data_IF_938053281440
#
_entry.id   IF_938053281440
#
_cell.length_a   1.000
_cell.length_b   1.000
_cell.length_c   1.000
_cell.angle_alpha   90.00
_cell.angle_beta   90.00
_cell.angle_gamma   90.00
#
_symmetry.space_group_name_H-M   'P 1'
#
loop_
_entity.id
_entity.type
_entity.pdbx_description
1 polymer ?
#
# COMPACT_ATOMS: atom_id res chain seq x y z
N UNK A 1 26.56 6.57 2.86
CA UNK A 1 26.18 6.23 1.59
C UNK A 1 25.66 4.98 1.21
N UNK A 2 24.50 4.66 0.82
CA UNK A 2 24.36 3.23 0.61
C UNK A 2 24.91 3.07 -1.14
N UNK A 3 25.71 1.78 -0.54
CA UNK A 3 26.44 1.02 -1.66
C UNK A 3 26.08 -0.43 -1.83
N UNK A 4 26.41 -0.77 -3.15
CA UNK A 4 26.14 -2.29 -3.26
C UNK A 4 24.85 -2.55 -3.77
N UNK A 5 23.85 -2.06 -4.67
CA UNK A 5 22.63 -2.49 -4.95
C UNK A 5 22.35 -4.14 -4.82
N UNK A 6 21.44 -4.93 -4.24
CA UNK A 6 21.18 -6.24 -4.20
C UNK A 6 19.59 -6.50 -4.54
N UNK A 7 19.45 -7.04 -5.68
CA UNK A 7 17.95 -7.38 -5.78
C UNK A 7 18.17 -8.91 -6.27
N UNK A 8 17.07 -9.55 -5.41
CA UNK A 8 16.68 -10.80 -5.64
C UNK A 8 15.45 -11.19 -5.98
N UNK A 9 15.06 -12.22 -7.32
CA UNK A 9 14.13 -12.59 -7.69
C UNK A 9 13.88 -13.97 -7.93
N UNK A 10 12.94 -14.28 -7.16
CA UNK A 10 12.41 -15.81 -7.22
C UNK A 10 11.26 -16.20 -7.65
N UNK A 11 10.65 -17.40 -8.22
CA UNK A 11 9.89 -17.37 -9.40
C UNK A 11 9.43 -18.95 -9.10
N UNK A 12 8.14 -19.21 -8.71
CA UNK A 12 7.84 -20.42 -8.80
C UNK A 12 7.13 -20.82 -7.15
N UNK A 13 6.49 -21.70 -6.79
CA UNK A 13 5.63 -22.31 -6.13
C UNK A 13 6.27 -22.44 -4.87
N UNK A 14 5.50 -21.48 -3.68
CA UNK A 14 6.28 -20.84 -2.29
C UNK A 14 5.02 -21.74 -1.37
N UNK A 15 5.14 -22.05 0.25
CA UNK A 15 4.23 -22.89 0.33
C UNK A 15 4.72 -21.89 1.97
N UNK A 16 3.40 -21.88 2.56
CA UNK A 16 3.50 -20.74 4.26
C UNK A 16 4.63 -21.53 4.84
N UNK A 17 5.67 -20.41 5.10
CA UNK A 17 6.86 -20.75 5.80
C UNK A 17 8.12 -20.84 5.34
N UNK A 18 8.00 -21.21 3.78
CA UNK A 18 8.98 -21.57 2.83
C UNK A 18 9.35 -20.32 1.73
N UNK A 19 10.23 -19.31 2.20
CA UNK A 19 10.35 -18.10 1.17
C UNK A 19 11.62 -18.30 0.75
N UNK A 20 12.30 -19.45 1.10
CA UNK A 20 12.88 -19.57 -0.04
C UNK A 20 13.08 -20.56 -1.05
N UNK A 21 11.97 -21.14 -1.60
CA UNK A 21 11.23 -21.70 -2.50
C UNK A 21 11.70 -23.52 -2.65
N UNK A 22 11.00 -24.25 -3.06
CA UNK A 22 11.45 -25.40 -3.33
C UNK A 22 12.24 -25.70 -4.42
N UNK A 23 12.29 -26.92 -4.72
CA UNK A 23 13.00 -27.85 -5.47
C UNK A 23 12.50 -27.34 -7.21
N UNK A 24 11.53 -26.44 -7.40
CA UNK A 24 11.29 -26.19 -8.45
C UNK A 24 11.35 -24.04 -9.21
N UNK A 25 11.74 -23.80 -7.50
CA UNK A 25 12.13 -22.07 -7.77
C UNK A 25 12.88 -22.01 -8.68
N UNK A 26 13.08 -20.85 -9.70
CA UNK A 26 13.57 -20.12 -10.37
C UNK A 26 14.08 -18.94 -9.72
N UNK A 27 15.38 -18.80 -9.34
CA UNK A 27 16.55 -18.08 -8.81
C UNK A 27 16.79 -17.08 -10.02
N UNK A 28 16.12 -15.79 -10.53
CA UNK A 28 16.59 -14.86 -11.39
C UNK A 28 17.16 -14.11 -11.47
N UNK A 29 17.93 -13.67 -9.93
CA UNK A 29 18.69 -12.45 -9.33
C UNK A 29 20.05 -12.28 -10.13
N UNK A 30 20.51 -12.88 -11.56
CA UNK A 30 21.74 -12.87 -12.16
C UNK A 30 21.18 -11.93 -13.38
N UNK A 31 20.03 -12.09 -13.40
CA UNK A 31 19.73 -11.31 -15.02
C UNK A 31 19.13 -9.99 -14.75
N UNK A 32 19.48 -9.04 -15.62
CA UNK A 32 19.17 -7.51 -15.91
C UNK A 32 17.56 -7.60 -15.40
N UNK A 33 17.38 -6.77 -14.21
CA UNK A 33 16.01 -7.08 -13.90
C UNK A 33 15.69 -5.24 -13.79
N UNK A 34 14.74 -4.55 -14.19
CA UNK A 34 14.14 -3.35 -13.65
C UNK A 34 12.58 -4.15 -12.88
N UNK A 35 12.15 -2.92 -12.02
CA UNK A 35 10.92 -3.02 -11.39
C UNK A 35 10.42 -2.13 -10.90
N UNK A 36 8.31 -1.86 -11.03
CA UNK A 36 7.48 -0.99 -10.55
C UNK A 36 7.01 -1.66 -9.35
N UNK A 37 6.77 -1.61 -7.79
CA UNK A 37 6.00 -2.28 -6.81
C UNK A 37 5.33 -0.97 -6.39
N UNK A 38 4.19 -0.77 -6.58
CA UNK A 38 3.51 -0.61 -5.73
C UNK A 38 2.39 -0.89 -4.87
N UNK A 39 2.21 -0.35 -3.39
CA UNK A 39 1.80 -0.64 -2.07
C UNK A 39 1.61 0.01 -1.55
N UNK A 40 -0.16 0.14 -1.46
CA UNK A 40 -1.08 1.02 -0.46
C UNK A 40 -2.04 0.57 0.70
N UNK A 41 -2.34 1.38 1.14
CA UNK A 41 -3.55 0.96 2.25
C UNK A 41 -5.02 0.70 1.66
N UNK A 42 -4.84 0.80 0.33
CA UNK A 42 -6.13 0.91 -0.58
C UNK A 42 -5.95 -0.56 -1.56
N UNK A 43 -7.12 -1.26 -1.44
CA UNK A 43 -6.90 -2.77 -1.20
C UNK A 43 -6.53 -3.08 -2.92
N UNK A 44 -6.84 -2.32 -4.29
CA UNK A 44 -6.74 -2.63 -5.34
C UNK A 44 -5.25 -1.91 -6.31
N UNK A 45 -4.60 -1.19 -5.60
CA UNK A 45 -3.43 -0.70 -6.13
C UNK A 45 -2.42 -1.63 -6.22
N UNK A 46 -2.21 -2.36 -5.25
CA UNK A 46 -1.13 -3.30 -4.78
C UNK A 46 -0.72 -4.48 -5.68
N UNK A 47 0.62 -4.33 -6.60
CA UNK A 47 0.89 -5.21 -7.68
C UNK A 47 2.39 -4.67 -8.34
N UNK A 48 2.50 -5.37 -8.56
CA UNK A 48 4.38 -5.27 -9.59
C UNK A 48 4.38 -5.50 -11.10
N UNK A 49 5.17 -4.14 -11.63
CA UNK A 49 5.59 -4.60 -12.97
C UNK A 49 6.96 -4.88 -12.97
N UNK A 50 7.57 -5.78 -13.18
CA UNK A 50 8.90 -6.97 -13.34
C UNK A 50 9.51 -7.11 -14.98
N UNK A 51 10.40 -6.47 -15.03
CA UNK A 51 11.01 -6.66 -16.46
C UNK A 51 12.04 -7.35 -16.16
N UNK A 52 12.14 -8.62 -17.36
CA UNK A 52 13.75 -8.93 -16.81
C UNK A 52 14.43 -9.72 -18.69
N UNK A 53 15.32 -8.95 -18.59
CA UNK A 53 15.78 -8.91 -20.02
C UNK A 53 16.35 -10.21 -20.38
N UNK A 54 16.85 -10.80 -22.02
CA UNK A 54 17.70 -11.66 -22.37
C UNK A 54 17.75 -13.24 -21.46
N UNK A 55 16.15 -13.28 -21.23
CA UNK A 55 15.83 -14.85 -20.13
C UNK A 55 16.15 -15.81 -21.36
N UNK A 56 16.49 -16.99 -20.86
CA UNK A 56 16.96 -17.94 -21.74
C UNK A 56 15.29 -18.48 -22.40
N UNK A 57 15.14 -19.04 -23.12
CA UNK A 57 14.15 -20.28 -23.84
C UNK A 57 13.27 -20.95 -22.64
N UNK A 58 13.76 -21.32 -21.88
CA UNK A 58 13.50 -22.49 -20.79
C UNK A 58 13.10 -21.54 -20.06
N UNK A 59 13.57 -20.64 -19.23
CA UNK A 59 13.19 -19.72 -18.29
C UNK A 59 12.03 -19.18 -18.80
N UNK A 60 12.01 -18.42 -19.72
CA UNK A 60 10.96 -18.10 -20.39
C UNK A 60 9.32 -18.67 -20.21
N UNK A 61 9.91 -19.73 -21.24
CA UNK A 61 8.54 -20.72 -20.95
C UNK A 61 7.70 -21.34 -19.31
N UNK A 62 9.24 -20.91 -18.65
CA UNK A 62 8.68 -21.54 -16.85
C UNK A 62 7.90 -20.62 -16.33
N UNK A 63 8.08 -19.42 -16.73
CA UNK A 63 7.85 -17.95 -15.95
C UNK A 63 6.11 -17.57 -16.65
N UNK A 64 5.99 -18.31 -17.85
CA UNK A 64 4.97 -17.53 -18.83
C UNK A 64 3.89 -18.76 -17.87
N UNK A 65 4.10 -19.65 -17.56
CA UNK A 65 3.24 -20.44 -17.12
C UNK A 65 2.83 -19.40 -15.69
N UNK A 66 0.90 -19.74 -15.48
CA UNK A 66 0.12 -19.10 -14.78
C UNK A 66 0.45 -19.83 -13.52
N UNK A 67 -0.29 -19.13 -12.60
CA UNK A 67 -0.37 -18.89 -11.00
C UNK A 67 1.12 -19.38 -10.85
N UNK A 68 2.70 -19.23 -11.30
CA UNK A 68 3.21 -18.93 -10.20
C UNK A 68 3.80 -17.70 -9.31
N UNK A 69 4.24 -17.92 -8.18
CA UNK A 69 4.46 -17.12 -7.06
C UNK A 69 5.50 -16.61 -7.37
N UNK A 70 6.12 -15.20 -7.38
CA UNK A 70 6.84 -14.01 -6.95
C UNK A 70 6.92 -13.66 -5.58
N UNK A 71 8.49 -13.50 -5.68
CA UNK A 71 9.18 -13.04 -4.27
C UNK A 71 10.26 -11.90 -4.87
N UNK A 72 9.92 -10.93 -4.39
CA UNK A 72 11.25 -9.68 -5.01
C UNK A 72 11.67 -8.87 -4.18
N UNK A 73 12.95 -9.30 -3.79
CA UNK A 73 13.84 -8.76 -2.51
C UNK A 73 14.74 -7.64 -3.14
N UNK A 74 14.73 -5.97 -2.47
CA UNK A 74 15.54 -5.09 -2.85
C UNK A 74 16.46 -4.48 -1.69
N UNK A 75 17.61 -3.56 -1.73
CA UNK A 75 18.22 -3.18 -1.06
C UNK A 75 19.39 -2.80 -1.04
N UNK A 76 20.23 -2.94 0.01
CA UNK A 76 21.97 -2.26 -0.37
C UNK A 76 22.49 -3.32 1.06
N UNK A 77 24.08 -3.97 0.25
CA UNK A 77 24.93 -4.28 1.39
C UNK A 77 24.65 -4.18 2.37
N UNK A 78 25.25 -3.04 2.37
CA UNK A 78 26.08 -1.98 3.53
C UNK A 78 24.54 -1.80 4.77
N UNK A 79 23.14 -2.10 4.17
CA UNK A 79 22.00 -1.78 5.26
C UNK A 79 21.38 -3.39 5.51
N UNK A 80 22.51 -4.79 5.59
CA UNK A 80 21.62 -5.36 5.96
C UNK A 80 20.92 -6.37 4.67
N UNK A 81 21.71 -5.84 3.39
CA UNK A 81 21.12 -6.61 2.12
C UNK A 81 19.71 -6.37 1.97
N UNK A 82 19.60 -7.55 0.44
CA UNK A 82 17.79 -7.13 -0.07
C UNK A 82 16.36 -8.07 0.89
N UNK A 83 15.81 -6.53 1.46
CA UNK A 83 14.48 -7.33 2.17
C UNK A 83 13.24 -7.33 1.21
N UNK A 84 12.58 -8.20 1.64
CA UNK A 84 11.19 -8.57 0.25
C UNK A 84 10.29 -7.40 0.69
N UNK A 85 10.32 -6.78 -0.99
CA UNK A 85 9.31 -5.44 -1.21
C UNK A 85 8.16 -5.92 -1.31
N UNK A 86 8.18 -7.34 -2.17
CA UNK A 86 7.14 -7.41 -3.24
C UNK A 86 7.08 -8.76 -2.75
N UNK A 87 5.32 -10.14 -2.43
CA UNK A 87 5.33 -11.10 -2.52
C UNK A 87 3.77 -11.33 -3.14
N UNK A 88 3.67 -12.22 -4.26
CA UNK A 88 2.50 -12.15 -4.24
C UNK A 88 2.99 -12.80 -6.16
N UNK A 89 1.56 -12.89 -6.89
CA UNK A 89 1.55 -14.36 -7.93
C UNK A 89 1.62 -13.40 -9.06
N UNK A 90 1.88 -13.82 -10.47
CA UNK A 90 1.79 -13.61 -11.91
C UNK A 90 0.31 -13.80 -12.44
N UNK A 91 0.27 -12.25 -12.81
CA UNK A 91 -1.17 -12.60 -13.38
C UNK A 91 -0.81 -12.46 -14.63
N UNK A 92 0.36 -11.99 -15.72
CA UNK A 92 0.25 -12.57 -16.69
C UNK A 92 2.30 -12.22 -16.87
N UNK A 93 2.56 -12.54 -18.27
CA UNK A 93 3.84 -12.16 -18.68
C UNK A 93 3.98 -12.18 -19.87
N UNK A 94 4.59 -11.48 -20.59
CA UNK A 94 4.58 -11.17 -22.10
C UNK A 94 5.80 -10.49 -22.58
N UNK A 95 6.51 -11.50 -23.56
CA UNK A 95 7.72 -10.96 -24.03
C UNK A 95 7.72 -10.34 -25.06
N UNK A 96 8.50 -9.56 -25.10
CA UNK A 96 8.60 -8.23 -26.41
C UNK A 96 9.96 -8.50 -26.34
N UNK A 97 9.98 -8.40 -28.01
CA UNK A 97 11.55 -8.09 -29.02
C UNK A 97 11.88 -7.02 -29.09
N UNK A 98 12.57 -6.22 -28.45
CA UNK A 98 13.54 -4.84 -28.69
C UNK A 98 14.51 -5.22 -29.36
N UNK A 99 14.45 -4.87 -31.04
CA UNK A 99 15.81 -5.16 -31.47
C UNK A 99 16.37 -6.97 -31.15
N UNK A 100 17.68 -6.84 -31.05
CA UNK A 100 18.32 -8.57 -30.57
C UNK A 100 18.18 -8.49 -29.46
N UNK A 101 17.40 -7.92 -28.06
CA UNK A 101 17.01 -7.98 -26.87
C UNK A 101 15.56 -8.86 -26.92
N UNK A 102 15.15 -9.30 -25.95
CA UNK A 102 13.92 -10.13 -25.56
C UNK A 102 13.86 -9.58 -24.47
N UNK A 103 13.10 -8.77 -23.92
CA UNK A 103 12.15 -7.79 -22.71
C UNK A 103 11.45 -9.09 -21.72
N UNK A 104 11.49 -9.80 -20.70
CA UNK A 104 9.83 -10.77 -20.55
C UNK A 104 9.45 -9.16 -19.41
N UNK A 105 8.21 -8.70 -19.71
CA UNK A 105 6.96 -8.01 -19.12
C UNK A 105 6.51 -9.16 -18.05
N UNK A 106 6.53 -9.08 -16.77
CA UNK A 106 5.98 -9.87 -15.57
C UNK A 106 5.24 -8.68 -14.90
N UNK A 107 3.36 -9.09 -15.39
CA UNK A 107 2.55 -8.34 -14.31
C UNK A 107 2.44 -9.13 -13.16
N UNK A 108 2.60 -8.75 -11.90
CA UNK A 108 2.41 -9.47 -10.55
C UNK A 108 1.09 -8.30 -9.95
N UNK A 109 -0.10 -9.30 -9.32
CA UNK A 109 -0.56 -8.98 -8.28
C UNK A 109 -0.74 -9.76 -6.71
N UNK A 110 -0.44 -8.64 -5.64
CA UNK A 110 -0.59 -9.36 -4.38
C UNK A 110 -1.42 -10.42 -4.06
N UNK A 111 -1.26 -11.29 -2.80
CA UNK A 111 -1.90 -12.48 -2.52
C UNK A 111 -1.64 -13.40 -3.32
N UNK A 112 -1.61 -14.64 -2.35
CA UNK A 112 -1.54 -16.35 -3.03
C UNK A 112 -2.93 -16.40 -3.67
N UNK A 113 -3.88 -15.67 -3.46
CA UNK A 113 -5.17 -15.78 -4.15
C UNK A 113 -5.53 -15.40 -5.12
N UNK A 114 -4.50 -14.53 -5.46
CA UNK A 114 -4.57 -13.51 -6.75
C UNK A 114 -6.05 -12.22 -6.14
N UNK A 115 -5.67 -11.27 -6.23
CA UNK A 115 -6.72 -9.94 -6.04
C UNK A 115 -7.47 -10.44 -7.13
N UNK A 116 -7.13 -10.74 -8.66
CA UNK A 116 -8.06 -11.25 -9.49
C UNK A 116 -9.04 -12.79 -9.16
N UNK A 117 -8.01 -13.49 -7.85
CA UNK A 117 -8.89 -14.82 -7.41
C UNK A 117 -9.68 -14.32 -6.54
N UNK A 118 -9.52 -13.68 -5.59
CA UNK A 118 -10.14 -13.40 -4.39
C UNK A 118 -11.38 -12.59 -4.75
N UNK A 119 -11.07 -11.05 -6.12
CA UNK A 119 -12.52 -10.49 -6.44
C UNK A 119 -13.75 -11.57 -7.45
N UNK A 120 -12.79 -12.99 -7.44
CA UNK A 120 -13.57 -13.91 -8.39
C UNK A 120 -13.79 -15.26 -7.50
N UNK A 121 -13.27 -14.87 -5.97
CA UNK A 121 -13.57 -16.23 -4.92
C UNK A 121 -15.16 -16.13 -4.46
N UNK A 122 -16.08 -16.42 -5.27
CA UNK A 122 -17.60 -16.77 -4.58
C UNK A 122 -17.68 -17.37 -3.07
N UNK A 123 -18.06 -15.98 -1.53
CA UNK A 123 -17.83 -17.14 -0.43
C UNK A 123 -19.56 -16.73 -0.12
N UNK A 124 -20.08 -17.44 1.16
CA UNK A 124 -21.27 -17.03 1.63
C UNK A 124 -21.47 -17.31 3.18
N UNK A 125 -21.24 -16.42 3.61
CA UNK A 125 -20.81 -16.18 5.35
C UNK A 125 -22.04 -15.87 6.11
N UNK A 126 -21.83 -17.05 7.51
CA UNK A 126 -23.36 -16.72 8.12
C UNK A 126 -22.20 -16.27 9.81
N UNK A 127 -22.39 -15.77 10.15
CA UNK A 127 -21.81 -15.04 11.89
C UNK A 127 -23.08 -14.71 12.69
N UNK A 128 -22.80 -15.97 13.53
CA UNK A 128 -24.12 -14.90 15.27
C UNK A 128 -23.73 -14.07 15.60
N UNK A 129 -24.62 -13.59 16.30
CA UNK A 129 -24.53 -12.67 17.33
C UNK A 129 -23.38 -12.99 17.89
N UNK A 130 -22.53 -12.73 18.97
CA UNK A 130 -22.15 -12.86 20.39
C UNK A 130 -20.67 -13.83 19.19
N UNK A 131 -20.05 -13.74 18.54
CA UNK A 131 -19.04 -14.22 17.54
C UNK A 131 -17.83 -13.06 17.34
N UNK A 132 -16.60 -12.99 17.93
CA UNK A 132 -15.96 -11.82 17.77
C UNK A 132 -15.17 -11.73 16.23
N UNK A 133 -15.04 -10.24 16.16
CA UNK A 133 -14.81 -9.40 14.84
C UNK A 133 -13.35 -10.57 14.37
N UNK A 134 -12.66 -10.70 14.95
CA UNK A 134 -11.45 -11.86 15.11
C UNK A 134 -11.32 -13.08 14.25
N UNK A 135 -12.33 -13.87 15.00
CA UNK A 135 -12.99 -14.91 14.56
C UNK A 135 -13.94 -15.08 13.29
N UNK A 136 -14.42 -14.14 13.40
CA UNK A 136 -15.35 -13.89 11.86
C UNK A 136 -14.03 -13.33 10.42
N UNK A 137 -12.92 -12.80 11.00
CA UNK A 137 -12.25 -11.78 9.73
C UNK A 137 -11.18 -13.63 9.67
N UNK A 138 -10.82 -14.13 10.41
CA UNK A 138 -9.94 -14.88 10.56
C UNK A 138 -10.75 -16.59 9.74
N UNK A 139 -11.95 -16.91 10.15
CA UNK A 139 -12.84 -17.44 9.24
C UNK A 139 -12.50 -17.42 7.30
N UNK A 140 -12.91 -15.94 7.25
CA UNK A 140 -12.61 -14.94 6.07
C UNK A 140 -11.35 -15.77 5.22
N UNK A 141 -10.30 -15.01 6.30
CA UNK A 141 -8.54 -15.01 5.48
C UNK A 141 -8.28 -17.28 5.57
N UNK A 142 -8.67 -17.79 6.25
CA UNK A 142 -8.73 -18.90 6.32
C UNK A 142 -9.63 -19.72 5.00
N UNK A 143 -10.41 -19.29 4.46
CA UNK A 143 -11.43 -19.92 3.55
C UNK A 143 -10.63 -19.35 1.85
N UNK A 144 -9.65 -17.85 2.13
CA UNK A 144 -9.29 -17.11 0.92
C UNK A 144 -7.43 -17.96 1.11
N UNK A 145 -6.99 -18.67 2.23
CA UNK A 145 -5.91 -18.60 1.94
C UNK A 145 -4.71 -17.89 2.50
N UNK A 146 -5.28 -16.61 3.25
CA UNK A 146 -4.32 -15.47 3.29
C UNK A 146 -4.00 -15.19 4.91
N UNK A 147 -3.77 -14.92 5.75
CA UNK A 147 -3.10 -14.44 6.64
C UNK A 147 -3.79 -13.74 7.32
N UNK A 148 -4.33 -13.52 8.44
CA UNK A 148 -4.95 -12.32 9.39
C UNK A 148 -3.47 -11.76 10.00
N UNK A 149 -3.68 -10.20 9.75
CA UNK A 149 -2.61 -9.33 10.79
C UNK A 149 -3.07 -8.84 11.26
N UNK A 150 -3.52 -9.01 12.92
CA UNK A 150 -4.18 -7.78 13.60
C UNK A 150 -2.94 -6.94 14.33
N UNK A 151 -3.15 -5.64 14.64
CA UNK A 151 -2.43 -4.55 14.73
C UNK A 151 -3.24 -3.94 15.91
N UNK A 152 -2.30 -3.18 16.74
CA UNK A 152 -3.07 -2.61 18.10
C UNK A 152 -4.23 -1.50 17.67
N UNK A 153 -5.13 -1.31 18.63
CA UNK A 153 -5.97 -0.26 18.10
C UNK A 153 -7.23 -1.11 17.24
N UNK A 154 -7.12 -2.02 16.79
CA UNK A 154 -8.02 -3.03 15.78
C UNK A 154 -9.23 -3.03 16.27
N UNK A 155 -9.58 -3.17 17.34
CA UNK A 155 -11.12 -3.56 17.89
C UNK A 155 -11.79 -4.84 17.30
N UNK A 156 -11.29 -5.80 17.40
CA UNK A 156 -11.36 -7.15 16.81
C UNK A 156 -11.67 -8.20 17.54
N UNK A 157 -11.76 -7.53 18.40
CA UNK A 157 -11.93 -8.83 19.96
C UNK A 157 -13.54 -8.58 20.58
N UNK A 158 -13.71 -7.52 20.09
CA UNK A 158 -15.24 -7.02 20.13
C UNK A 158 -16.28 -7.96 19.68
N UNK A 159 -17.47 -8.86 20.09
CA UNK A 159 -18.31 -9.52 19.66
C UNK A 159 -19.50 -8.65 19.08
N UNK A 160 -19.77 -9.65 17.88
CA UNK A 160 -21.55 -9.04 17.07
C UNK A 160 -22.15 -8.66 17.77
N UNK A 161 -22.77 -6.86 17.58
CA UNK A 161 -24.42 -7.23 18.47
C UNK A 161 -24.89 -7.91 17.74
N UNK A 162 -25.23 -7.68 16.48
CA UNK A 162 -26.49 -8.73 15.69
C UNK A 162 -25.56 -10.08 14.62
N UNK A 163 -26.48 -10.78 14.40
CA UNK A 163 -25.81 -11.42 13.30
C UNK A 163 -25.66 -11.00 11.93
N UNK A 164 -24.50 -11.55 11.41
CA UNK A 164 -24.00 -10.94 9.98
C UNK A 164 -24.30 -12.01 9.30
N UNK A 165 -24.96 -11.73 7.92
CA UNK A 165 -25.13 -13.18 6.73
C UNK A 165 -24.99 -11.75 5.15
N UNK A 166 -23.51 -12.51 4.68
CA UNK A 166 -23.46 -11.76 3.00
C UNK A 166 -23.10 -12.99 2.28
N UNK A 167 -23.31 -13.26 1.16
CA UNK A 167 -22.74 -13.67 0.14
C UNK A 167 -22.68 -12.62 -1.28
N UNK A 168 -21.14 -13.10 -1.84
CA UNK A 168 -20.74 -12.22 -3.01
C UNK A 168 -19.13 -12.95 -3.31
N UNK A 169 -18.70 -11.82 -3.90
CA UNK A 169 -17.32 -12.22 -3.96
C UNK A 169 -16.57 -11.96 -2.55
N UNK A 170 -15.17 -12.62 -2.57
CA UNK A 170 -14.57 -12.25 -1.17
C UNK A 170 -14.28 -10.78 -0.91
N UNK A 171 -13.87 -10.47 -1.85
CA UNK A 171 -13.51 -8.83 -1.68
C UNK A 171 -14.67 -7.96 -1.61
N UNK A 172 -16.12 -8.19 -1.96
CA UNK A 172 -17.03 -7.63 -1.86
C UNK A 172 -17.65 -7.97 -0.23
N UNK A 173 -17.52 -8.99 0.21
CA UNK A 173 -17.76 -9.69 1.70
C UNK A 173 -17.10 -8.94 2.49
N UNK A 174 -15.57 -9.24 2.40
CA UNK A 174 -14.92 -8.12 3.72
C UNK A 174 -15.18 -7.01 3.46
N UNK A 175 -15.21 -6.22 2.47
CA UNK A 175 -16.12 -4.96 2.60
C UNK A 175 -16.97 -4.46 3.20
N UNK A 176 -18.24 -5.63 2.76
CA UNK A 176 -19.22 -5.48 3.70
C UNK A 176 -19.40 -5.61 5.06
N UNK A 177 -18.64 -6.21 5.38
CA UNK A 177 -17.80 -7.01 7.01
C UNK A 177 -17.38 -5.64 7.44
N UNK A 178 -15.95 -5.16 6.98
CA UNK A 178 -15.34 -3.71 7.33
C UNK A 178 -16.54 -2.84 7.84
N UNK A 179 -17.21 -2.45 6.63
CA UNK A 179 -18.54 -1.28 7.12
C UNK A 179 -19.28 -1.54 8.31
N UNK A 180 -19.58 -2.66 8.46
CA UNK A 180 -20.71 -3.52 9.36
C UNK A 180 -19.63 -3.51 10.65
N UNK A 181 -18.58 -3.93 10.65
CA UNK A 181 -17.97 -4.05 11.99
C UNK A 181 -16.96 -3.30 12.73
N UNK A 182 -16.27 -2.95 11.80
CA UNK A 182 -14.91 -1.92 11.85
C UNK A 182 -15.16 -0.34 11.61
N UNK A 183 -15.93 0.28 10.58
CA UNK A 183 -15.72 1.22 10.06
C UNK A 183 -16.21 2.66 11.14
N UNK A 184 -16.94 1.64 12.68
CA UNK A 184 -17.69 2.89 13.40
C UNK A 184 -16.67 3.75 13.57
N UNK A 185 -16.95 4.97 13.99
CA UNK A 185 -15.98 5.86 14.12
C UNK A 185 -14.40 6.33 13.44
N UNK A 186 -14.30 5.41 12.31
CA UNK A 186 -13.08 6.03 11.28
C UNK A 186 -12.10 5.84 11.75
N UNK A 187 -11.61 5.02 13.09
CA UNK A 187 -10.58 4.02 13.79
C UNK A 187 -9.59 3.50 13.63
N UNK A 188 -10.54 2.46 12.62
CA UNK A 188 -9.91 1.25 12.42
C UNK A 188 -9.33 1.33 10.67
N UNK A 189 -8.62 0.56 9.92
CA UNK A 189 -8.47 0.73 8.79
C UNK A 189 -8.23 -1.23 8.77
N UNK A 190 -8.40 -1.61 7.17
CA UNK A 190 -8.38 -3.18 6.99
C UNK A 190 -8.12 -2.77 5.33
N UNK A 191 -6.75 -3.60 5.44
CA UNK A 191 -6.28 -3.25 4.30
C UNK A 191 -5.01 -4.66 3.61
N UNK A 192 -5.27 -5.09 2.19
CA UNK A 192 -4.27 -6.35 2.12
C UNK A 192 -3.25 -5.76 1.32
N UNK A 193 -1.98 -6.69 2.22
CA UNK A 193 -0.18 -6.16 1.61
C UNK A 193 0.45 -7.87 1.88
N UNK A 194 0.88 -7.82 1.31
CA UNK A 194 1.87 -9.24 0.48
C UNK A 194 1.49 -10.62 1.80
N UNK A 195 0.23 -10.67 0.80
CA UNK A 195 -0.35 -12.02 1.71
C UNK A 195 -1.47 -12.11 3.03
N UNK A 196 -1.67 -10.80 3.56
CA UNK A 196 -1.84 -10.67 4.54
C UNK A 196 -2.82 -9.69 4.80
N UNK A 197 -4.07 -10.02 5.68
CA UNK A 197 -5.06 -9.48 5.66
C UNK A 197 -4.89 -8.57 6.91
N UNK A 198 -4.55 -7.38 6.98
CA UNK A 198 -4.26 -6.10 7.91
C UNK A 198 -5.09 -5.41 8.56
N UNK A 199 -5.57 -5.65 9.47
CA UNK A 199 -6.48 -4.41 10.80
C UNK A 199 -5.88 -3.95 11.63
N UNK A 200 -5.76 -2.83 11.75
CA UNK A 200 -5.35 -2.03 12.81
C UNK A 200 -5.83 -0.79 13.27
N UNK A 201 -5.68 0.19 14.12
CA UNK A 201 -6.02 1.44 14.71
C UNK A 201 -5.28 2.38 13.31
N UNK A 202 -6.04 3.04 12.82
CA UNK A 202 -5.79 3.82 11.77
C UNK A 202 -4.43 4.97 12.36
N UNK A 203 -4.24 5.33 13.43
CA UNK A 203 -3.22 5.87 14.05
C UNK A 203 -2.25 4.97 14.87
N UNK A 204 -2.01 3.54 14.40
CA UNK A 204 -0.95 2.65 14.39
C UNK A 204 -0.26 3.04 13.81
N UNK A 205 0.90 2.13 13.53
CA UNK A 205 2.23 1.43 12.72
C UNK A 205 2.21 0.02 12.66
N UNK A 206 2.07 -0.49 11.75
CA UNK A 206 2.66 -1.59 11.56
C UNK A 206 3.70 -2.09 11.78
N UNK A 207 4.67 -1.35 11.48
CA UNK A 207 6.05 -2.20 12.26
C UNK A 207 6.76 -0.66 13.44
N UNK A 208 6.78 -1.64 14.30
CA UNK A 208 7.61 -0.94 15.46
C UNK A 208 8.40 -0.22 15.55
N UNK A 209 9.39 -0.26 14.51
CA UNK A 209 10.53 1.03 14.08
C UNK A 209 9.86 1.90 13.43
N UNK A 210 10.18 3.35 13.68
CA UNK A 210 9.99 4.23 12.98
C UNK A 210 11.14 5.02 11.93
N UNK A 211 10.62 5.02 11.15
CA UNK A 211 11.76 5.29 9.81
C UNK A 211 12.42 6.68 9.92
N UNK A 212 13.38 7.11 10.14
CA UNK A 212 13.52 8.38 10.09
C UNK A 212 14.33 8.94 8.66
N UNK A 213 13.98 9.90 7.88
CA UNK A 213 14.17 10.29 7.30
C UNK A 213 14.63 11.76 6.98
N UNK A 214 15.87 11.60 6.49
CA UNK A 214 16.69 13.11 6.54
C UNK A 214 17.42 13.31 5.15
N UNK A 215 18.11 14.12 5.06
CA UNK A 215 18.94 13.91 3.80
C UNK A 215 20.47 12.79 3.87
N UNK A 216 20.89 12.86 5.07
CA UNK A 216 21.74 11.90 5.64
C UNK A 216 21.59 10.48 5.84
N UNK A 217 19.84 9.79 5.97
CA UNK A 217 19.54 8.86 5.65
C UNK A 217 19.00 8.48 4.56
N UNK A 218 18.86 9.10 3.33
CA UNK A 218 18.88 8.73 2.39
C UNK A 218 16.99 9.44 1.57
N UNK A 219 16.25 10.69 2.24
CA UNK A 219 16.15 11.68 1.66
C UNK A 219 16.28 12.26 0.52
N UNK A 220 15.84 12.37 -0.48
CA UNK A 220 16.11 13.01 -1.79
C UNK A 220 15.04 14.34 -2.13
N UNK A 221 13.88 14.25 -1.99
CA UNK A 221 13.31 15.55 -1.93
C UNK A 221 11.98 14.80 -0.91
N UNK A 222 10.92 15.73 -0.11
CA UNK A 222 9.95 16.06 0.59
C UNK A 222 9.48 17.19 0.54
N UNK A 223 7.78 17.22 0.25
CA UNK A 223 6.90 18.24 -0.15
C UNK A 223 5.56 17.91 0.54
N UNK A 224 4.95 19.19 1.38
CA UNK A 224 3.51 19.47 1.29
C UNK A 224 2.99 19.33 0.39
N UNK A 225 1.67 17.67 0.66
CA UNK A 225 1.17 17.98 -0.91
C UNK A 225 -0.38 19.13 -0.47
N UNK A 226 -0.23 19.81 -1.49
CA UNK A 226 -1.62 21.06 -1.47
C UNK A 226 -2.55 20.23 -1.98
N UNK A 227 -3.81 19.93 -0.95
CA UNK A 227 -4.87 19.56 -1.22
C UNK A 227 -5.95 20.57 -2.37
N UNK A 228 -5.62 19.61 -3.56
CA UNK A 228 -6.11 20.12 -4.79
C UNK A 228 -7.74 20.25 -4.94
N UNK A 229 -8.18 19.63 -3.85
CA UNK A 229 -9.77 19.68 -4.03
C UNK A 229 -10.44 20.88 -3.29
N UNK A 230 -9.27 21.71 -2.86
CA UNK A 230 -9.67 22.61 -2.32
C UNK A 230 -9.93 24.00 -3.02
N UNK A 231 -8.95 23.33 -4.48
CA UNK A 231 -9.30 24.58 -5.31
C UNK A 231 -10.46 24.33 -6.50
N UNK A 232 -11.21 22.83 -6.15
CA UNK A 232 -12.25 22.68 -6.66
C UNK A 232 -12.82 22.81 -5.96
N UNK A 233 -13.37 23.99 -4.85
CA UNK A 233 -14.55 24.40 -4.89
C UNK A 233 -15.47 24.97 -6.05
N UNK A 234 -15.58 24.02 -6.40
CA UNK A 234 -16.71 24.08 -7.79
C UNK A 234 -17.64 25.02 -6.88
N UNK A 235 -17.28 26.99 -7.37
CA UNK A 235 -18.48 27.31 -7.61
C UNK A 235 -19.22 26.41 -8.70
N UNK A 236 -20.30 25.66 -8.60
CA UNK A 236 -20.69 25.28 -9.73
C UNK A 236 -21.33 25.76 -10.65
N UNK A 237 -21.15 25.58 -11.75
CA UNK A 237 -21.33 25.86 -12.91
C UNK A 237 -22.96 26.04 -13.42
N UNK A 238 -23.51 26.23 -12.31
CA UNK A 238 -24.96 27.20 -11.81
C UNK A 238 -24.66 28.13 -11.43
N UNK A 239 -25.09 29.08 -12.90
CA UNK A 239 -25.12 30.72 -12.94
C UNK A 239 -26.33 30.82 -11.88
N UNK A 240 -26.96 29.85 -11.45
CA UNK A 240 -28.47 30.45 -10.35
C UNK A 240 -28.08 29.96 -8.85
N UNK A 241 -26.53 30.02 -8.78
CA UNK A 241 -26.04 29.77 -7.29
C UNK A 241 -25.66 31.43 -6.90
N UNK A 242 -25.35 32.16 -7.63
CA UNK A 242 -25.09 33.85 -7.58
C UNK A 242 -26.61 34.37 -7.30
N UNK A 243 -27.64 34.10 -8.12
CA UNK A 243 -28.73 34.94 -7.93
C UNK A 243 -29.94 34.32 -7.35
N UNK A 244 -30.12 33.75 -6.14
CA UNK A 244 -30.68 33.55 -4.92
C UNK A 244 -31.86 35.10 -4.84
N UNK A 245 -32.77 35.85 -5.88
CA UNK A 245 -32.99 36.92 -5.94
C UNK A 245 -32.95 37.36 -4.81
N UNK A 246 -32.86 38.39 -3.89
CA UNK A 246 -33.41 39.23 -2.86
C UNK A 246 -35.28 39.09 -3.02
N UNK A 247 -35.90 38.43 -2.48
CA UNK A 247 -36.70 38.34 -1.76
C UNK A 247 -36.88 39.11 -0.08
N UNK A 248 -37.06 40.15 0.07
CA UNK A 248 -37.14 41.10 0.94
C UNK A 248 -38.38 40.25 1.92
N UNK A 249 -37.72 39.77 2.89
CA UNK A 249 -38.17 38.88 4.18
C UNK A 249 -37.35 38.18 5.03
N UNK A 250 -36.82 37.73 6.26
CA UNK A 250 -35.99 37.01 6.72
C UNK A 250 -34.76 36.86 6.04
N UNK A 251 -33.44 37.37 6.02
CA UNK A 251 -32.34 36.73 5.79
C UNK A 251 -32.03 36.46 7.33
N UNK A 252 -31.88 34.96 8.05
CA UNK A 252 -31.18 34.26 8.43
C UNK A 252 -29.86 34.52 8.15
N UNK A 253 -28.85 34.50 8.81
CA UNK A 253 -27.67 34.58 8.28
C UNK A 253 -27.52 33.08 8.40
N UNK A 254 -27.06 32.20 7.28
CA UNK A 254 -26.46 31.05 6.94
C UNK A 254 -25.10 30.81 8.03
N UNK A 255 -25.50 30.56 9.21
CA UNK A 255 -24.70 30.01 10.36
C UNK A 255 -23.65 29.33 8.93
N UNK A 256 -22.32 29.83 8.83
CA UNK A 256 -21.06 29.16 8.35
C UNK A 256 -21.44 28.01 8.65
N UNK A 257 -20.80 26.27 8.55
CA UNK A 257 -20.89 25.32 9.61
C UNK A 257 -19.36 25.87 10.02
N UNK A 258 -19.34 26.13 11.22
CA UNK A 258 -18.04 26.24 12.34
C UNK A 258 -17.48 25.10 12.69
N UNK A 259 -17.50 23.82 11.59
CA UNK A 259 -16.26 22.74 11.57
C UNK A 259 -15.85 23.28 10.65
N UNK A 260 -14.21 23.55 11.63
CA UNK A 260 -13.49 23.43 11.54
C UNK A 260 -12.89 22.27 10.50
N UNK A 261 -12.78 21.93 9.27
CA UNK A 261 -12.52 20.94 8.86
C UNK A 261 -10.89 20.53 8.84
N UNK A 262 -10.67 19.70 9.90
CA UNK A 262 -9.46 19.30 10.24
C UNK A 262 -8.82 18.95 8.84
N UNK A 263 -7.55 19.85 8.40
CA UNK A 263 -6.34 19.39 7.43
C UNK A 263 -6.14 18.53 7.78
N UNK A 264 -5.97 17.27 6.94
CA UNK A 264 -4.97 16.64 7.41
C UNK A 264 -3.73 16.82 6.32
N UNK A 265 -2.46 17.09 7.19
CA UNK A 265 -1.69 17.33 5.85
C UNK A 265 -0.71 16.27 5.19
N UNK A 266 -0.75 16.44 4.13
CA UNK A 266 -0.22 14.74 3.70
C UNK A 266 0.91 15.90 3.08
N UNK A 267 1.82 14.57 2.72
CA UNK A 267 3.23 14.58 2.25
C UNK A 267 3.69 13.98 1.06
N UNK A 268 4.35 13.92 0.27
CA UNK A 268 4.61 13.41 -0.58
C UNK A 268 6.48 13.41 -1.18
N UNK A 269 6.79 12.21 -0.85
CA UNK A 269 8.58 12.18 -0.59
C UNK A 269 8.93 11.40 -1.39
N UNK A 270 10.60 11.12 -1.73
CA UNK A 270 11.35 10.33 -2.66
C UNK A 270 12.41 10.13 -1.49
N UNK A 271 13.28 8.87 -1.44
CA UNK A 271 14.19 8.58 -0.86
C UNK A 271 14.97 7.28 -1.54
N UNK A 272 16.24 7.06 -0.99
CA UNK A 272 16.41 6.26 -1.15
C UNK A 272 15.96 4.92 -1.36
N UNK A 273 16.61 3.60 -1.49
CA UNK A 273 15.71 2.20 -1.48
C UNK A 273 15.64 2.12 -0.38
N UNK A 274 14.68 1.73 0.30
CA UNK A 274 14.36 1.23 2.07
C UNK A 274 13.06 0.18 1.90
N UNK A 275 13.10 -0.47 2.39
CA UNK A 275 12.37 -1.87 2.21
C UNK A 275 11.70 -1.57 3.38
N UNK A 276 11.43 -0.80 4.69
CA UNK A 276 10.99 -0.26 5.72
C UNK A 276 9.78 0.43 5.63
N UNK A 277 9.91 1.19 4.46
CA UNK A 277 8.98 2.42 4.16
C UNK A 277 7.60 1.60 3.21
N UNK A 278 6.53 1.08 4.51
CA UNK A 278 5.94 0.03 3.87
C UNK A 278 3.91 0.63 4.18
N UNK A 279 3.37 0.34 3.49
CA UNK A 279 1.98 1.13 4.13
C UNK A 279 1.40 1.02 5.06
N UNK A 280 0.84 2.27 6.15
CA UNK A 280 1.11 2.08 7.37
C UNK A 280 1.92 2.06 8.52
N UNK A 281 3.39 2.48 7.81
CA UNK A 281 4.61 2.32 8.92
C UNK A 281 4.82 4.24 9.20
N UNK A 282 5.21 4.61 10.55
CA UNK A 282 5.69 5.63 10.31
C UNK A 282 6.87 5.98 10.31
N UNK A 283 7.21 7.35 9.73
CA UNK A 283 8.30 8.00 8.97
C UNK A 283 8.15 9.50 9.65
N UNK A 284 9.67 9.76 10.27
CA UNK A 284 9.97 10.69 11.41
C UNK A 284 10.78 11.87 9.97
N UNK A 285 10.01 12.58 9.50
CA UNK A 285 10.58 13.07 8.24
C UNK A 285 11.47 14.81 8.87
N UNK A 286 12.21 14.95 8.41
CA UNK A 286 13.29 16.48 8.65
C UNK A 286 13.69 16.47 7.06
N UNK A 287 13.34 17.26 6.51
CA UNK A 287 14.02 17.88 4.61
C UNK A 287 14.77 18.84 5.05
N UNK A 288 15.14 19.03 6.59
CA UNK A 288 15.77 20.63 6.11
C UNK A 288 17.42 20.42 5.47
N UNK A 289 17.89 20.80 5.22
CA UNK A 289 18.86 21.12 4.37
C UNK A 289 19.60 22.47 4.70
N UNK A 290 19.55 22.74 6.22
CA UNK A 290 20.61 24.28 6.29
C UNK A 290 20.41 25.65 5.54
N UNK A 291 19.23 25.73 4.82
CA UNK A 291 18.81 26.23 3.69
C UNK A 291 18.46 27.70 4.37
N UNK A 292 18.30 28.87 3.68
CA UNK A 292 17.42 29.96 3.90
C UNK A 292 16.12 29.70 4.72
N UNK A 293 15.60 28.93 3.39
CA UNK A 293 13.83 28.64 3.24
C UNK A 293 13.55 27.52 4.01
N UNK A 294 14.72 27.25 5.14
CA UNK A 294 13.83 25.95 5.89
C UNK A 294 12.76 26.27 6.93
N UNK A 295 12.66 27.30 7.01
CA UNK A 295 11.58 27.80 8.09
C UNK A 295 10.03 27.41 7.23
N UNK A 296 10.16 28.02 5.63
CA UNK A 296 9.30 27.97 4.61
C UNK A 296 8.98 26.60 4.30
N UNK A 297 9.76 26.35 3.74
CA UNK A 297 10.07 24.42 2.53
C UNK A 297 10.13 23.07 3.22
N UNK A 298 10.90 23.41 4.40
CA UNK A 298 11.45 22.09 4.89
C UNK A 298 9.82 21.57 5.68
N UNK A 299 9.74 19.93 5.06
CA UNK A 299 8.56 19.36 5.93
C UNK A 299 9.18 18.53 7.11
N UNK A 300 8.86 19.12 8.47
CA UNK A 300 9.24 17.97 9.61
C UNK A 300 8.18 17.48 10.47
N UNK A 301 8.33 16.57 11.10
CA UNK A 301 7.44 15.76 12.14
C UNK A 301 7.17 14.62 11.39
N UNK A 302 5.88 13.87 12.24
CA UNK A 302 5.79 12.24 12.06
C UNK A 302 4.45 12.53 11.68
N UNK A 303 4.78 10.99 10.68
CA UNK A 303 3.48 10.99 9.67
C UNK A 303 3.68 9.78 9.59
N UNK A 304 2.51 9.24 9.02
CA UNK A 304 2.59 7.84 8.50
C UNK A 304 1.97 7.70 7.35
N UNK A 305 3.22 6.57 6.51
CA UNK A 305 2.57 6.10 5.28
C UNK A 305 1.87 5.64 5.00
N UNK A 306 0.71 6.04 3.69
CA UNK A 306 -0.11 5.85 2.79
C UNK A 306 -0.40 4.66 1.92
N UNK A 307 0.97 4.74 0.81
CA UNK A 307 1.17 4.27 -0.59
C UNK A 307 3.01 4.88 -0.33
N UNK A 308 3.25 3.30 -0.77
CA UNK A 308 4.70 3.78 -1.63
C UNK A 308 4.95 2.63 -2.91
N UNK A 309 5.80 3.71 -3.50
CA UNK A 309 6.51 2.98 -4.65
C UNK A 309 7.64 2.75 -4.59
N UNK A 310 7.77 1.62 -5.18
CA UNK A 310 9.24 0.94 -4.89
C UNK A 310 9.96 1.27 -6.57
N UNK A 311 11.06 2.12 -6.82
CA UNK A 311 11.64 1.63 -8.27
C UNK A 311 12.85 1.17 -8.28
N UNK A 312 13.04 0.13 -9.52
CA UNK A 312 14.38 0.26 -9.36
C UNK A 312 15.19 -1.12 -10.53
N UNK A 313 16.03 -1.21 -9.93
CA UNK A 313 16.93 -2.80 -10.42
C UNK A 313 18.01 -2.85 -10.12
N UNK A 314 18.28 -4.02 -10.85
CA UNK A 314 20.29 -4.10 -10.53
C UNK A 314 20.67 -3.69 -11.71
N UNK A 315 20.15 -3.06 -12.91
CA UNK A 315 20.34 -2.36 -14.62
C UNK A 315 19.54 -0.74 -14.08
N UNK A 316 20.05 0.69 -14.65
CA UNK A 316 19.53 1.33 -14.63
C UNK A 316 20.18 2.25 -13.77
N UNK A 317 19.77 3.50 -13.19
CA UNK A 317 19.73 5.05 -12.34
C UNK A 317 18.76 4.92 -11.36
N UNK A 318 17.55 4.39 -11.93
CA UNK A 318 17.01 4.36 -10.52
C UNK A 318 16.89 3.21 -9.19
N UNK A 319 16.73 3.76 -7.77
CA UNK A 319 16.58 2.90 -7.00
C UNK A 319 16.39 3.74 -6.07
N UNK A 320 14.88 3.45 -5.88
CA UNK A 320 13.99 4.77 -5.05
C UNK A 320 12.91 4.32 -3.90
N UNK A 321 12.60 5.13 -3.25
CA UNK A 321 11.17 4.33 -3.10
C UNK A 321 10.04 5.96 -3.26
N UNK A 322 9.23 6.31 -3.82
CA UNK A 322 8.26 7.55 -3.56
C UNK A 322 7.01 6.93 -2.31
N UNK A 323 6.71 8.03 -1.60
CA UNK A 323 5.84 7.82 -0.54
C UNK A 323 4.80 8.83 -0.68
N UNK A 324 3.82 8.80 -0.27
CA UNK A 324 2.13 9.42 -0.11
C UNK A 324 2.62 9.35 1.66
N UNK A 325 2.53 10.21 2.81
CA UNK A 325 2.57 9.79 4.25
C UNK A 325 1.42 10.94 4.27
N UNK A 326 0.64 10.86 5.60
CA UNK A 326 -0.30 11.51 6.51
C UNK A 326 -0.23 12.05 7.71
N UNK A 327 -0.15 13.30 8.65
CA UNK A 327 -0.53 13.19 9.95
C UNK A 327 -1.36 12.05 10.59
N UNK A 328 -0.70 11.47 11.63
CA UNK A 328 -1.78 11.03 12.25
C UNK A 328 -2.91 11.98 12.99
N UNK A 329 -4.07 11.26 12.64
CA UNK A 329 -5.28 11.56 13.18
C UNK A 329 -5.18 11.57 14.30
N UNK A 330 -4.94 12.68 15.59
CA UNK A 330 -4.89 12.88 16.69
C UNK A 330 -3.79 13.76 16.67
N UNK A 331 -4.07 14.98 17.07
CA UNK A 331 -2.89 15.57 17.12
C UNK A 331 -2.61 15.19 18.52
N UNK A 332 -1.13 14.46 18.98
CA UNK A 332 -0.54 14.70 20.13
C UNK A 332 -0.15 15.69 20.55
N UNK A 333 -1.04 16.52 21.55
CA UNK A 333 -0.87 17.74 22.44
C UNK A 333 0.32 16.86 23.51
N UNK A 334 1.08 17.10 23.31
CA UNK A 334 2.41 16.94 24.34
C UNK A 334 2.50 17.53 25.23
#
# INVERSE_FOLDING_TARGET
MAFGRVVQLLVGKFSKGNETGGETTLDLSALDIEFEVTRSVEWYDNGAEITIYNPKPYTLNSIMNEGNSVILKAGYEDEGGAKTIFAGQIAYAVPKRNGKDIALEINCVQARGNFYQLARLNCSVYFSKGKTVRACLQELCDYAGIVLRAGEGAFIDDPLQYPYRRSGTFTDVVSDFYEYALKGEGKTILYLDNNELIVMGRDKSIELEEVELTHETGLLECRMERDESLNKVNFGDDPNYFFMSKKEGDVQPLERPSKEIERIKKVRGRCLMNAAIVPNCFVDIDSSDGGEYDSVLAVKGRYIVTDCTYKGGNVGSDFTVEFTAQEPNGGIDG
#
